data_IF_643510401651
#
_entry.id   IF_643510401651
#
_cell.length_a   1.000
_cell.length_b   1.000
_cell.length_c   1.000
_cell.angle_alpha   90.00
_cell.angle_beta   90.00
_cell.angle_gamma   90.00
#
_symmetry.space_group_name_H-M   'P 1'
#
loop_
_entity.id
_entity.type
_entity.pdbx_description
1 polymer ?
#
# COMPACT_ATOMS: atom_id res chain seq x y z
N UNK A 1 13.00 -12.68 1.21
CA UNK A 1 12.52 -12.37 2.19
C UNK A 1 11.23 -11.56 2.56
N UNK A 2 10.72 -12.06 3.20
CA UNK A 2 8.98 -11.59 3.17
C UNK A 2 8.78 -10.46 3.51
N UNK A 3 7.70 -9.25 3.71
CA UNK A 3 7.89 -7.79 4.15
C UNK A 3 7.78 -7.68 5.90
N UNK A 4 7.68 -9.07 6.71
CA UNK A 4 7.46 -8.46 7.76
C UNK A 4 8.56 -7.80 8.46
N UNK A 5 9.72 -7.96 8.13
CA UNK A 5 11.31 -7.76 9.12
C UNK A 5 10.98 -5.36 8.29
N UNK A 6 10.50 -5.74 7.16
CA UNK A 6 10.59 -4.28 6.59
C UNK A 6 9.34 -3.48 7.51
N UNK A 7 8.47 -3.91 7.42
CA UNK A 7 7.43 -3.49 8.20
C UNK A 7 7.57 -3.30 9.82
N UNK A 8 7.58 -4.25 10.44
CA UNK A 8 8.49 -3.78 11.96
C UNK A 8 10.06 -2.86 11.86
N UNK A 9 10.80 -2.60 11.00
CA UNK A 9 11.47 -2.02 11.15
C UNK A 9 10.78 -0.25 10.78
N UNK A 10 10.11 -0.08 10.07
CA UNK A 10 9.08 0.99 9.56
C UNK A 10 8.21 1.07 11.17
N UNK A 11 7.32 0.49 11.47
CA UNK A 11 6.85 0.75 12.64
C UNK A 11 7.49 1.49 14.16
N UNK A 12 8.63 0.46 14.01
CA UNK A 12 9.77 0.35 15.02
C UNK A 12 10.48 1.85 15.12
N UNK A 13 10.35 2.43 13.59
CA UNK A 13 11.01 3.83 13.96
C UNK A 13 10.16 5.10 13.44
N UNK A 14 8.99 4.84 12.98
CA UNK A 14 7.64 5.87 12.97
C UNK A 14 6.49 6.02 13.51
N UNK A 15 6.53 5.02 14.30
CA UNK A 15 5.08 4.67 15.10
C UNK A 15 4.30 4.70 14.85
N UNK A 16 3.65 4.59 13.55
CA UNK A 16 3.00 4.61 13.28
C UNK A 16 1.94 3.50 11.87
N UNK A 17 0.88 2.71 11.93
CA UNK A 17 0.91 2.20 11.00
C UNK A 17 -0.21 2.83 9.79
N UNK A 18 -0.60 3.92 9.73
CA UNK A 18 -1.01 4.93 9.25
C UNK A 18 -0.62 5.15 7.78
N UNK A 19 -1.12 4.27 6.51
CA UNK A 19 0.18 4.35 5.47
C UNK A 19 -0.20 5.84 4.37
N UNK A 20 -1.27 6.95 5.26
CA UNK A 20 -0.67 8.36 4.92
C UNK A 20 -0.12 8.73 5.63
N UNK A 21 0.17 8.54 6.66
CA UNK A 21 0.98 9.25 7.34
C UNK A 21 2.65 9.04 7.40
N UNK A 22 2.81 7.24 6.94
CA UNK A 22 4.09 6.85 6.56
C UNK A 22 4.09 7.29 4.96
N UNK A 23 3.64 8.29 4.46
CA UNK A 23 3.80 8.13 3.02
C UNK A 23 4.63 9.75 3.26
N UNK A 24 3.63 10.69 4.09
CA UNK A 24 4.36 11.81 4.15
C UNK A 24 5.61 11.47 4.90
N UNK A 25 5.89 11.15 5.94
CA UNK A 25 7.63 10.63 6.37
C UNK A 25 8.32 10.53 5.87
N UNK A 26 7.90 9.54 4.72
CA UNK A 26 9.06 8.97 3.33
C UNK A 26 8.70 9.85 2.13
N UNK A 27 8.32 11.04 2.30
CA UNK A 27 8.07 12.28 1.44
C UNK A 27 7.77 11.39 0.10
N UNK A 28 6.69 10.96 0.05
CA UNK A 28 5.93 10.22 -0.80
C UNK A 28 4.66 10.86 -0.93
N UNK A 29 4.66 11.99 -2.48
CA UNK A 29 3.20 12.21 -3.15
C UNK A 29 2.30 11.92 -3.01
N UNK A 30 1.20 11.69 -2.22
CA UNK A 30 0.04 10.72 -2.29
C UNK A 30 -1.38 11.83 -2.89
N UNK A 31 -2.06 11.60 -4.00
CA UNK A 31 -2.61 12.59 -4.99
C UNK A 31 -4.21 11.60 -5.23
N UNK A 32 -5.34 12.30 -4.97
CA UNK A 32 -6.50 11.99 -5.67
C UNK A 32 -7.06 12.23 -7.03
N UNK A 33 -7.09 11.43 -8.06
CA UNK A 33 -7.27 11.00 -9.55
C UNK A 33 -8.96 10.85 -9.82
N UNK A 34 -9.67 11.30 -10.66
CA UNK A 34 -10.52 10.74 -11.06
C UNK A 34 -9.79 9.80 -12.10
N UNK A 35 -9.93 8.12 -11.75
CA UNK A 35 -9.20 7.33 -12.79
C UNK A 35 -10.54 6.50 -13.29
N UNK A 36 -9.79 5.69 -13.89
CA UNK A 36 -10.98 5.13 -14.84
C UNK A 36 -11.76 3.94 -13.86
N UNK A 37 -12.57 3.46 -14.39
CA UNK A 37 -13.71 2.17 -13.67
C UNK A 37 -12.84 1.33 -12.84
N UNK A 38 -11.93 1.08 -13.99
CA UNK A 38 -10.87 0.18 -13.94
C UNK A 38 -9.83 0.10 -13.39
N UNK A 39 -9.43 1.14 -12.85
CA UNK A 39 -8.05 1.27 -11.83
C UNK A 39 -8.31 2.16 -10.94
N UNK A 40 -7.81 1.21 -9.26
CA UNK A 40 -7.86 2.07 -8.26
C UNK A 40 -6.88 2.59 -7.83
N UNK A 41 -5.82 2.23 -8.31
CA UNK A 41 -4.41 3.53 -8.15
C UNK A 41 -3.38 3.21 -8.78
N UNK A 42 -2.29 3.66 -8.91
CA UNK A 42 -0.69 3.39 -9.00
C UNK A 42 -0.15 3.98 -8.61
N UNK A 43 1.22 3.34 -8.69
CA UNK A 43 2.54 4.50 -7.86
C UNK A 43 3.62 4.45 -9.08
N UNK A 44 4.12 5.55 -8.62
CA UNK A 44 5.02 6.50 -9.87
C UNK A 44 6.26 6.54 -8.87
N UNK A 45 7.64 5.91 -9.79
CA UNK A 45 9.07 6.92 -9.56
C UNK A 45 9.55 7.53 -10.29
N UNK A 46 9.59 9.15 -10.62
CA UNK A 46 10.10 9.83 -11.75
C UNK A 46 10.95 10.68 -11.48
N UNK A 47 12.26 10.75 -11.83
CA UNK A 47 13.25 11.58 -11.05
C UNK A 47 13.63 11.91 -9.64
N UNK A 48 13.64 10.30 -8.94
CA UNK A 48 13.91 10.25 -7.74
C UNK A 48 12.53 10.66 -7.06
N UNK A 49 11.59 11.19 -7.45
CA UNK A 49 10.13 11.27 -6.35
C UNK A 49 9.35 10.01 -6.49
N UNK A 50 8.55 9.62 -5.84
CA UNK A 50 7.55 8.78 -5.33
C UNK A 50 6.03 9.38 -5.32
N UNK A 51 5.13 9.02 -6.18
CA UNK A 51 4.09 9.64 -6.45
C UNK A 51 3.16 8.12 -6.54
N UNK A 52 2.14 8.49 -5.04
CA UNK A 52 0.64 7.48 -5.18
C UNK A 52 -0.20 8.11 -5.58
N UNK A 53 -0.81 7.84 -6.65
CA UNK A 53 -2.11 7.74 -6.78
C UNK A 53 -3.37 6.94 -6.99
N UNK A 54 -4.45 7.74 -6.03
CA UNK A 54 -5.82 6.19 -6.24
C UNK A 54 -6.84 7.30 -6.64
N UNK A 55 -7.79 6.10 -7.06
CA UNK A 55 -9.36 6.72 -7.57
C UNK A 55 -10.20 7.52 -6.31
N UNK A 56 -9.99 9.01 -6.61
CA UNK A 56 -11.07 9.54 -5.42
C UNK A 56 -12.48 9.13 -5.37
N UNK A 57 -13.00 8.05 -6.24
CA UNK A 57 -14.25 7.72 -6.64
C UNK A 57 -14.82 6.32 -5.46
N UNK A 58 -13.22 5.79 -4.56
CA UNK A 58 -13.44 5.02 -4.15
C UNK A 58 -14.21 4.95 -2.23
N UNK A 59 -14.79 4.28 -1.93
CA UNK A 59 -14.93 4.52 -0.24
C UNK A 59 -13.44 4.78 0.54
N UNK A 60 -13.74 5.66 1.31
CA UNK A 60 -12.53 5.43 2.33
C UNK A 60 -11.52 4.39 2.88
N UNK A 61 -11.84 3.05 3.05
CA UNK A 61 -11.75 1.80 3.62
C UNK A 61 -11.22 1.22 1.99
N UNK A 62 -11.33 1.57 1.06
CA UNK A 62 -10.50 1.13 0.24
C UNK A 62 -9.75 2.05 -0.82
N UNK A 63 -9.93 3.08 -0.61
CA UNK A 63 -8.67 3.99 -0.36
C UNK A 63 -7.20 3.91 0.65
N UNK A 64 -7.49 3.55 1.81
CA UNK A 64 -6.42 2.94 2.66
C UNK A 64 -5.97 1.63 1.91
N UNK A 65 -6.44 0.71 1.39
CA UNK A 65 -6.27 -0.23 1.13
C UNK A 65 -4.81 0.11 0.11
N UNK A 66 -5.54 0.70 -0.73
CA UNK A 66 -5.28 1.08 -2.00
C UNK A 66 -3.42 1.96 -2.05
N UNK A 67 -3.80 2.53 -0.84
CA UNK A 67 -2.47 3.90 -0.26
C UNK A 67 -1.56 2.69 0.33
N UNK A 68 -2.14 1.65 1.03
CA UNK A 68 -1.12 1.14 2.16
C UNK A 68 -0.34 0.13 0.71
N UNK A 69 -0.97 -0.09 -0.20
CA UNK A 69 -0.62 -1.40 -1.62
C UNK A 69 0.13 -0.71 -2.51
N UNK A 70 0.12 0.54 -2.34
CA UNK A 70 0.75 1.72 -3.21
C UNK A 70 2.16 1.84 -2.34
N UNK A 71 2.54 2.15 -1.46
CA UNK A 71 3.21 1.97 -0.05
C UNK A 71 4.03 1.41 -0.30
N UNK A 72 3.53 -0.12 -0.62
CA UNK A 72 4.23 -1.35 -0.59
C UNK A 72 4.82 -1.56 -1.47
N UNK A 73 4.16 -0.91 -3.23
CA UNK A 73 5.58 -0.89 -3.96
C UNK A 73 6.65 0.43 -4.08
N UNK A 74 6.30 1.26 -3.13
CA UNK A 74 7.46 2.33 -2.71
C UNK A 74 8.46 2.07 -1.88
N UNK A 75 8.29 0.83 -1.25
CA UNK A 75 9.50 0.54 -0.18
C UNK A 75 9.71 -0.52 -0.33
N UNK A 76 9.24 -1.45 -1.31
CA UNK A 76 9.91 -2.98 -1.76
C UNK A 76 10.13 -2.80 -3.12
N UNK A 77 9.99 -2.13 -3.76
CA UNK A 77 10.20 -1.50 -5.34
C UNK A 77 9.91 -0.79 -5.90
N UNK A 78 11.15 0.32 -5.37
CA UNK A 78 11.03 1.76 -5.10
C UNK A 78 11.04 2.42 -6.98
N UNK A 79 12.07 1.32 -7.72
CA UNK A 79 12.33 1.89 -9.11
C UNK A 79 11.37 1.22 -10.01
N UNK A 80 10.50 0.55 -9.58
CA UNK A 80 9.41 -0.42 -10.60
C UNK A 80 8.09 0.75 -10.83
N UNK A 81 7.75 1.35 -11.44
CA UNK A 81 6.14 1.89 -11.67
C UNK A 81 5.58 0.80 -11.82
N UNK A 82 4.16 0.99 -11.05
CA UNK A 82 3.19 -0.03 -10.99
C UNK A 82 1.92 0.92 -11.23
N UNK A 83 0.87 0.09 -12.14
CA UNK A 83 -0.07 0.69 -12.09
C UNK A 83 -1.18 -0.56 -11.55
N UNK A 84 -2.09 -0.36 -10.53
CA UNK A 84 -3.20 -1.26 -9.98
C UNK A 84 -4.26 -1.10 -11.36
N UNK A 85 -4.32 -1.41 -12.12
CA UNK A 85 -5.72 -2.14 -12.93
C UNK A 85 -6.42 -3.08 -12.10
N UNK A 86 -7.37 -2.61 -12.04
CA UNK A 86 -8.69 -3.39 -11.43
C UNK A 86 -9.15 -4.80 -12.05
N UNK A 87 -8.75 -5.83 -11.72
CA UNK A 87 -10.09 -6.59 -11.76
C UNK A 87 -8.80 -7.23 -10.56
N UNK A 88 -9.63 -8.16 -10.28
CA UNK A 88 -9.95 -8.92 -8.74
C UNK A 88 -9.28 -10.49 -9.34
N UNK A 89 -8.29 -10.51 -10.02
CA UNK A 89 -7.82 -11.75 -10.69
C UNK A 89 -7.06 -11.86 -10.06
N UNK A 90 -6.58 -12.22 -9.17
CA UNK A 90 -5.82 -13.25 -7.91
C UNK A 90 -5.05 -14.47 -8.99
N UNK A 91 -5.10 -14.70 -10.64
CA UNK A 91 -4.77 -15.78 -11.13
C UNK A 91 -3.41 -15.84 -11.25
N UNK A 92 -2.70 -14.27 -11.73
CA UNK A 92 -1.28 -14.14 -12.05
C UNK A 92 -1.01 -13.17 -11.51
N UNK A 93 -0.98 -13.36 -10.07
CA UNK A 93 0.32 -12.03 -9.12
C UNK A 93 1.75 -12.31 -9.70
N UNK A 94 2.37 -11.63 -10.12
CA UNK A 94 3.69 -12.02 -10.07
C UNK A 94 4.04 -11.15 -8.81
N UNK A 95 5.50 -11.49 -8.21
CA UNK A 95 6.01 -11.64 -7.13
C UNK A 95 5.81 -10.38 -6.30
N UNK A 96 5.88 -9.29 -7.24
CA UNK A 96 5.99 -7.74 -7.23
C UNK A 96 4.32 -7.34 -6.28
N UNK A 97 3.25 -7.98 -6.44
CA UNK A 97 2.14 -7.61 -6.62
C UNK A 97 1.44 -8.27 -5.19
N UNK A 98 2.51 -9.51 -4.66
CA UNK A 98 2.10 -10.41 -3.95
C UNK A 98 2.88 -9.72 -3.00
N UNK A 99 3.99 -9.32 -2.75
CA UNK A 99 4.75 -8.72 -1.82
C UNK A 99 4.11 -6.90 -1.02
N UNK A 100 3.46 -6.73 -2.49
CA UNK A 100 3.05 -5.47 -2.19
C UNK A 100 1.64 -5.56 -1.12
N UNK A 101 0.81 -6.78 -1.37
CA UNK A 101 -0.71 -6.89 -1.19
C UNK A 101 -0.60 -7.34 0.12
N UNK A 102 0.50 -8.83 0.55
CA UNK A 102 1.18 -9.00 1.78
C UNK A 102 1.19 -7.71 2.20
N UNK A 103 2.14 -6.56 2.33
CA UNK A 103 2.77 -5.91 3.19
C UNK A 103 1.63 -4.51 3.55
N UNK A 104 0.67 -4.48 2.12
CA UNK A 104 -0.61 -3.43 2.82
C UNK A 104 -1.06 -4.31 3.91
N UNK A 105 -1.56 -5.48 3.68
CA UNK A 105 -2.04 -6.44 4.81
C UNK A 105 -1.23 -6.41 5.74
N UNK A 106 -0.36 -7.41 6.28
CA UNK A 106 0.65 -6.98 7.33
C UNK A 106 0.22 -5.42 7.97
N UNK A 107 0.40 -4.48 7.44
CA UNK A 107 0.30 -3.00 7.55
C UNK A 107 -0.05 -2.40 8.44
N UNK A 108 -2.08 -2.48 7.87
CA UNK A 108 -3.15 -2.03 8.26
C UNK A 108 -3.75 -3.13 9.52
N UNK A 109 -3.37 -4.63 9.34
CA UNK A 109 -3.43 -5.20 10.78
C UNK A 109 -2.58 -5.07 11.95
N UNK A 110 -1.73 -4.94 11.63
CA UNK A 110 -0.75 -4.57 12.76
C UNK A 110 -0.82 -4.03 14.00
N UNK A 111 -1.66 -3.01 13.65
CA UNK A 111 -2.31 -2.38 15.46
C UNK A 111 -3.64 -3.04 15.85
N UNK A 112 -3.90 -4.27 15.12
CA UNK A 112 -5.26 -5.13 15.54
C UNK A 112 -4.51 -6.23 16.24
N UNK A 113 -5.03 -6.30 17.62
CA UNK A 113 -4.71 -7.17 18.48
C UNK A 113 -5.53 -8.44 18.02
N UNK A 114 -5.31 -9.30 17.36
CA UNK A 114 -5.69 -10.83 16.94
C UNK A 114 -6.44 -11.50 17.86
N UNK A 115 -5.67 -11.18 18.88
CA UNK A 115 -5.67 -12.62 20.16
C UNK A 115 -6.71 -12.01 20.96
N UNK A 116 -7.41 -10.73 20.62
CA UNK A 116 -8.34 -9.94 21.55
C UNK A 116 -9.95 -10.26 20.72
N UNK A 117 -9.61 -10.75 19.74
CA UNK A 117 -10.83 -11.26 19.16
C UNK A 117 -11.21 -12.61 19.90
N UNK A 118 -12.11 -12.51 20.50
CA UNK A 118 -13.26 -13.75 20.73
C UNK A 118 -14.08 -14.49 19.98
N UNK A 119 -13.30 -15.78 19.22
CA UNK A 119 -14.31 -16.27 18.50
C UNK A 119 -15.82 -17.06 19.17
N UNK A 120 -16.57 -16.12 19.56
CA UNK A 120 -17.91 -17.36 19.98
C UNK A 120 -18.07 -18.69 18.72
#
# INVERSE_FOLDING_TARGET
MWPTAMIEKLRNKHHTSDPFELCEILNIIVTPWDLANDTNGFYKYVRRNRFIFYNSNLPDHQIKYVVAHELGHAVLHTRINATFTKSIYWSNLNKIELEAHHFAVSLLLSDIDIESFDTK
#
